data_IF_407320679412
#
_entry.id   IF_407320679412
#
_cell.length_a   1.000
_cell.length_b   1.000
_cell.length_c   1.000
_cell.angle_alpha   90.00
_cell.angle_beta   90.00
_cell.angle_gamma   90.00
#
_symmetry.space_group_name_H-M   'P 1'
#
loop_
_entity.id
_entity.type
_entity.pdbx_description
1 polymer ?
#
# COMPACT_ATOMS: atom_id res chain seq x y z
N UNK A 1 -0.81 -1.98 -13.32
CA UNK A 1 -1.70 -3.04 -13.09
C UNK A 1 -3.39 -3.13 -14.12
N UNK A 2 -4.44 -4.17 -13.43
CA UNK A 2 -5.52 -4.35 -14.10
C UNK A 2 -6.25 -2.72 -14.12
N UNK A 3 -6.04 -1.97 -13.02
CA UNK A 3 -6.84 -0.84 -12.88
C UNK A 3 -6.70 0.48 -14.18
N UNK A 4 -5.41 0.12 -14.96
CA UNK A 4 -5.38 1.03 -15.39
C UNK A 4 -5.02 2.35 -15.46
N UNK A 5 -3.72 2.05 -14.66
CA UNK A 5 -3.21 3.19 -14.15
C UNK A 5 -3.73 3.95 -12.63
N UNK A 6 -4.75 3.38 -11.86
CA UNK A 6 -5.47 3.40 -10.64
C UNK A 6 -5.03 2.51 -10.18
N UNK A 7 -3.96 2.41 -9.18
CA UNK A 7 -3.17 1.72 -8.74
C UNK A 7 -2.44 2.20 -7.66
N UNK A 8 -2.56 1.71 -6.15
CA UNK A 8 -1.44 2.08 -5.35
C UNK A 8 -0.11 1.50 -5.48
N UNK A 9 1.03 2.01 -5.62
CA UNK A 9 2.29 1.90 -5.39
C UNK A 9 3.04 1.47 -4.21
N UNK A 10 3.66 0.80 -4.46
CA UNK A 10 4.22 0.24 -3.15
C UNK A 10 6.07 0.24 -3.97
N UNK A 11 6.68 0.27 -2.96
CA UNK A 11 8.25 0.04 -2.81
C UNK A 11 9.11 -0.53 -1.94
N UNK A 12 9.85 -1.52 -1.66
CA UNK A 12 10.37 -2.02 -0.94
C UNK A 12 11.41 -0.99 -0.89
N UNK A 13 11.89 -0.17 0.60
CA UNK A 13 13.38 0.14 0.46
C UNK A 13 14.20 -0.44 1.08
N UNK A 14 16.15 -0.14 0.94
CA UNK A 14 17.24 -0.57 1.14
C UNK A 14 16.98 -1.09 2.27
N UNK A 15 16.33 0.03 3.61
CA UNK A 15 16.07 -0.43 5.02
C UNK A 15 15.05 -1.45 5.71
N UNK A 16 14.07 -1.48 4.80
CA UNK A 16 13.24 -2.38 4.81
C UNK A 16 11.89 -1.88 4.87
N UNK A 17 11.94 -0.54 5.14
CA UNK A 17 10.16 0.00 5.23
C UNK A 17 10.03 0.39 4.05
N UNK A 18 8.71 0.43 3.73
CA UNK A 18 7.44 0.69 2.67
C UNK A 18 7.29 2.13 2.41
N UNK A 19 7.54 2.45 0.94
CA UNK A 19 6.74 3.63 0.81
C UNK A 19 5.32 3.03 -0.14
N UNK A 20 4.25 4.06 0.10
CA UNK A 20 2.99 3.54 -0.41
C UNK A 20 2.77 5.52 -1.47
N UNK A 21 2.42 5.10 -2.45
CA UNK A 21 1.90 7.00 -3.04
C UNK A 21 0.69 6.13 -4.16
N UNK A 22 -0.18 7.33 -4.35
CA UNK A 22 -0.82 6.89 -5.50
C UNK A 22 -0.23 7.56 -6.58
N UNK A 23 -0.70 6.02 -7.72
CA UNK A 23 0.09 6.29 -9.03
C UNK A 23 -0.18 6.88 -9.74
N UNK A 24 -1.52 7.59 -9.71
CA UNK A 24 -2.14 8.71 -10.39
C UNK A 24 -1.55 10.45 -10.12
N UNK A 25 -0.48 10.27 -8.85
CA UNK A 25 0.01 11.52 -8.76
C UNK A 25 1.65 11.20 -8.43
N UNK A 26 2.57 10.59 -9.08
CA UNK A 26 3.93 10.23 -9.04
C UNK A 26 4.70 11.68 -8.33
N UNK A 27 4.25 13.00 -8.92
CA UNK A 27 5.09 13.55 -7.84
C UNK A 27 4.54 13.67 -6.65
N UNK A 28 3.50 13.48 -6.27
CA UNK A 28 3.13 13.48 -4.55
C UNK A 28 3.30 13.35 -3.43
N UNK A 29 3.05 13.04 -2.61
CA UNK A 29 4.11 12.55 -1.35
C UNK A 29 3.99 11.05 -1.32
N UNK A 30 4.45 10.45 -0.82
CA UNK A 30 4.72 9.08 -0.31
C UNK A 30 4.35 8.66 1.44
N UNK A 31 3.83 7.82 1.73
CA UNK A 31 3.52 7.37 3.20
C UNK A 31 4.83 6.38 3.20
N UNK A 32 5.84 6.76 4.13
CA UNK A 32 6.52 5.46 4.62
C UNK A 32 6.14 4.97 5.73
N UNK A 33 6.41 3.31 5.72
CA UNK A 33 6.22 2.73 7.06
C UNK A 33 7.48 1.59 7.11
N UNK A 34 6.99 1.49 8.44
CA UNK A 34 8.18 0.52 8.83
C UNK A 34 7.96 -0.87 8.52
N UNK A 35 8.71 -1.81 8.73
CA UNK A 35 8.11 -3.63 8.46
C UNK A 35 7.26 -3.96 9.52
N UNK A 36 7.13 -4.05 10.41
CA UNK A 36 6.50 -4.01 11.29
C UNK A 36 4.88 -3.29 11.21
N UNK A 37 5.15 -2.16 10.70
CA UNK A 37 3.68 -1.71 10.78
C UNK A 37 3.07 -2.48 9.12
N UNK A 38 3.76 -2.58 7.97
CA UNK A 38 3.48 -3.52 6.89
C UNK A 38 3.08 -4.68 7.46
N UNK A 39 3.81 -5.63 8.03
CA UNK A 39 3.86 -6.66 8.12
C UNK A 39 2.57 -7.07 9.35
N UNK A 40 1.69 -6.12 10.10
CA UNK A 40 0.83 -6.09 10.57
C UNK A 40 -0.64 -5.62 9.87
N UNK A 41 -0.58 -4.92 8.62
CA UNK A 41 -1.56 -4.70 7.97
C UNK A 41 -1.67 -5.78 6.87
N UNK A 42 -0.38 -6.27 6.49
CA UNK A 42 -0.50 -7.54 5.36
C UNK A 42 -1.33 -8.31 6.11
N UNK A 43 -1.50 -8.52 7.14
CA UNK A 43 -1.85 -9.76 8.24
C UNK A 43 -3.22 -9.59 7.89
N UNK A 44 -3.65 -8.59 8.71
CA UNK A 44 -5.28 -7.90 8.71
C UNK A 44 -6.00 -8.08 7.21
N UNK A 45 -5.21 -7.33 6.09
CA UNK A 45 -5.89 -7.89 4.68
C UNK A 45 -6.08 -9.31 4.57
N UNK A 46 -5.20 -10.50 5.00
CA UNK A 46 -5.27 -11.80 4.76
C UNK A 46 -6.67 -11.99 5.58
N UNK A 47 -6.77 -11.93 7.10
CA UNK A 47 -7.81 -12.14 7.85
C UNK A 47 -9.25 -11.40 7.38
N UNK A 48 -9.04 -10.43 6.38
CA UNK A 48 -9.96 -9.41 5.51
C UNK A 48 -10.66 -8.27 6.19
N UNK A 49 -10.11 -7.67 7.17
CA UNK A 49 -10.42 -6.67 8.11
C UNK A 49 -9.81 -5.43 6.92
N UNK A 50 -9.53 -5.88 5.70
CA UNK A 50 -9.57 -4.61 5.19
C UNK A 50 -10.82 -4.41 3.71
N UNK A 51 -11.93 -5.45 3.61
CA UNK A 51 -12.97 -5.68 2.79
C UNK A 51 -13.90 -5.01 2.52
N UNK A 52 -13.97 -4.13 3.78
CA UNK A 52 -14.95 -3.06 3.58
C UNK A 52 -14.52 -1.56 3.16
N UNK A 53 -13.00 -1.91 2.59
CA UNK A 53 -12.10 -0.84 1.66
C UNK A 53 -13.00 -0.97 0.47
N UNK A 54 -13.48 -2.25 0.09
CA UNK A 54 -14.00 -2.45 -1.45
C UNK A 54 -15.24 -2.50 -1.39
N UNK A 55 -15.83 -2.64 -0.32
CA UNK A 55 -17.56 -2.81 0.11
C UNK A 55 -18.21 -1.42 -1.21
N UNK A 56 -18.30 -2.21 -2.32
CA UNK A 56 -19.34 -1.40 -3.06
C UNK A 56 -19.89 -2.31 -4.49
#
# INVERSE_FOLDING_TARGET
GPNGGQCVQTKLLADGRVALRQSTDPAGPALIYTPQEIAAFVAGVKRGLADHLTAG
#
